data_IF_943754278350
#
_entry.id   IF_943754278350
#
_cell.length_a   1.000
_cell.length_b   1.000
_cell.length_c   1.000
_cell.angle_alpha   90.00
_cell.angle_beta   90.00
_cell.angle_gamma   90.00
#
_symmetry.space_group_name_H-M   'P 1'
#
loop_
_entity.id
_entity.type
_entity.pdbx_description
1 polymer ?
#
# COMPACT_ATOMS: atom_id res chain seq x y z
N UNK A 1 3.93 11.80 -0.79
CA UNK A 1 4.16 12.48 -1.88
C UNK A 1 3.08 12.21 -3.10
N UNK A 2 1.90 12.63 -3.05
CA UNK A 2 1.04 12.08 -4.00
C UNK A 2 1.68 11.91 -5.13
N UNK A 3 1.82 10.85 -6.10
CA UNK A 3 1.87 10.96 -7.67
C UNK A 3 0.45 11.32 -8.24
N UNK A 4 0.70 12.36 -8.80
CA UNK A 4 -0.29 12.49 -9.72
C UNK A 4 -0.73 12.31 -10.68
N UNK A 5 -1.32 11.54 -11.49
CA UNK A 5 -1.33 10.67 -12.61
C UNK A 5 -1.12 11.67 -13.88
N UNK A 6 -0.37 13.11 -14.01
CA UNK A 6 0.13 13.43 -15.33
C UNK A 6 1.62 13.59 -14.88
N UNK A 7 2.47 12.61 -13.66
CA UNK A 7 3.47 12.50 -12.98
C UNK A 7 3.84 11.44 -13.53
N UNK A 8 3.17 10.35 -13.94
CA UNK A 8 3.02 8.95 -14.33
C UNK A 8 3.34 9.34 -16.28
N UNK A 9 2.53 10.02 -16.87
CA UNK A 9 2.60 10.24 -17.89
C UNK A 9 4.36 10.63 -18.48
N UNK A 10 4.79 11.14 -18.35
CA UNK A 10 5.86 11.63 -17.93
C UNK A 10 7.36 10.69 -18.29
N UNK A 11 6.82 9.72 -17.06
CA UNK A 11 7.65 8.66 -17.22
C UNK A 11 7.14 7.29 -17.76
N UNK A 12 6.27 7.23 -18.82
CA UNK A 12 5.77 6.41 -18.82
C UNK A 12 6.20 6.48 -20.83
N UNK A 13 6.01 7.86 -21.01
CA UNK A 13 6.27 8.04 -22.54
C UNK A 13 7.59 8.06 -23.21
N UNK A 14 8.67 8.48 -22.68
CA UNK A 14 10.11 7.78 -23.59
C UNK A 14 10.54 6.46 -23.46
N UNK A 15 9.78 5.43 -23.21
CA UNK A 15 10.22 4.23 -22.89
C UNK A 15 9.37 3.52 -23.05
N UNK A 16 9.35 2.26 -23.82
CA UNK A 16 7.39 1.23 -24.16
C UNK A 16 7.67 -0.21 -23.46
N UNK A 17 8.92 -0.16 -22.30
CA UNK A 17 9.34 -1.31 -21.91
C UNK A 17 8.87 -1.40 -20.11
N UNK A 18 7.83 -1.15 -19.45
CA UNK A 18 7.51 -1.00 -18.01
C UNK A 18 6.67 -2.82 -17.60
N UNK A 19 6.55 -2.73 -16.53
CA UNK A 19 5.89 -4.53 -16.06
C UNK A 19 4.81 -3.60 -14.80
N UNK A 20 3.95 -4.41 -15.00
CA UNK A 20 3.04 -3.77 -14.05
C UNK A 20 2.46 -5.18 -13.48
N UNK A 21 2.44 -4.73 -11.71
CA UNK A 21 2.30 -5.67 -10.70
C UNK A 21 1.32 -5.53 -9.80
N UNK A 22 0.06 -5.97 -9.62
CA UNK A 22 -0.58 -5.33 -8.94
C UNK A 22 -0.69 -6.56 -7.74
N UNK A 23 -1.54 -6.39 -6.91
CA UNK A 23 -1.44 -7.37 -5.64
C UNK A 23 -3.36 -6.55 -5.15
N UNK A 24 -3.45 -7.68 -4.60
CA UNK A 24 -5.07 -8.02 -4.55
C UNK A 24 -5.36 -8.69 -2.92
N UNK A 25 -6.29 -9.08 -1.90
CA UNK A 25 -6.46 -9.92 -1.01
C UNK A 25 -6.75 -8.80 0.20
N UNK A 26 -7.22 -9.72 1.29
CA UNK A 26 -8.58 -9.18 2.30
C UNK A 26 -7.43 -8.55 2.72
N UNK A 27 -7.68 -8.16 4.40
CA UNK A 27 -7.05 -7.44 5.42
C UNK A 27 -5.96 -8.11 6.52
N UNK A 28 -4.77 -7.38 6.52
CA UNK A 28 -4.24 -8.39 7.25
C UNK A 28 -3.30 -9.24 6.72
N UNK A 29 -3.15 -9.29 5.29
CA UNK A 29 -2.11 -10.50 4.17
C UNK A 29 -1.30 -9.53 3.84
N UNK A 30 -0.75 -8.59 4.14
CA UNK A 30 0.46 -7.99 4.24
C UNK A 30 0.50 -7.78 2.82
N UNK A 31 -0.30 -7.76 1.68
CA UNK A 31 -0.32 -6.21 0.52
C UNK A 31 0.99 -5.61 0.49
N UNK A 32 0.56 -4.27 1.39
CA UNK A 32 1.41 -3.17 1.22
C UNK A 32 3.30 -3.98 2.12
N UNK A 33 3.03 -4.28 2.63
CA UNK A 33 4.72 -4.81 3.15
C UNK A 33 4.63 -5.61 2.22
N UNK A 34 4.78 -6.87 1.31
CA UNK A 34 4.95 -7.57 0.08
C UNK A 34 5.78 -6.46 -0.75
N UNK A 35 4.45 -5.35 -1.22
CA UNK A 35 5.10 -4.73 -2.50
C UNK A 35 6.22 -3.69 -1.99
N UNK A 36 5.92 -3.46 -1.00
CA UNK A 36 7.62 -2.67 -0.27
C UNK A 36 8.36 -3.02 -0.12
N UNK A 37 8.50 -4.19 -0.41
CA UNK A 37 9.90 -5.00 -0.26
C UNK A 37 10.22 -5.16 -1.73
N UNK A 38 8.84 -5.41 -2.97
CA UNK A 38 9.49 -5.38 -4.13
C UNK A 38 10.23 -3.95 -4.89
N UNK A 39 9.45 -3.11 -4.17
CA UNK A 39 9.84 -1.61 -4.39
C UNK A 39 11.52 -1.53 -3.87
N UNK A 40 11.95 -2.19 -2.90
CA UNK A 40 13.34 -2.35 -2.41
C UNK A 40 13.31 -1.91 -0.99
N UNK A 41 12.32 -1.61 -0.12
CA UNK A 41 12.38 -1.52 0.93
C UNK A 41 13.25 -3.10 1.66
N UNK A 42 13.68 -2.64 2.81
CA UNK A 42 14.37 -3.17 3.78
C UNK A 42 13.84 -3.61 5.09
N UNK A 43 14.05 -4.62 5.89
CA UNK A 43 13.80 -4.80 6.73
C UNK A 43 14.84 -4.33 8.04
N UNK A 44 14.45 -4.01 8.88
CA UNK A 44 15.24 -3.06 10.06
C UNK A 44 15.77 -4.48 10.70
N UNK A 45 16.89 -4.60 10.87
CA UNK A 45 18.08 -5.37 11.70
C UNK A 45 18.37 -4.37 13.06
N UNK A 46 18.06 -5.42 14.02
CA UNK A 46 18.58 -5.24 15.59
C UNK A 46 20.13 -5.35 15.68
N UNK A 47 20.63 -6.04 14.42
CA UNK A 47 22.08 -5.59 14.20
C UNK A 47 22.73 -4.47 14.28
N UNK A 48 23.58 -4.15 14.77
CA UNK A 48 24.01 -2.82 14.54
C UNK A 48 25.19 -3.72 13.44
N UNK A 49 25.02 -3.74 12.55
CA UNK A 49 26.02 -4.41 11.06
C UNK A 49 26.90 -3.37 10.90
N UNK A 50 27.77 -3.28 11.52
CA UNK A 50 29.08 -2.36 11.16
C UNK A 50 30.15 -2.71 9.71
N UNK A 51 29.12 -2.65 8.60
CA UNK A 51 29.82 -2.90 7.63
C UNK A 51 29.47 -2.62 6.69
N UNK A 52 27.67 -2.11 6.59
CA UNK A 52 26.42 -1.25 5.75
C UNK A 52 26.97 0.38 5.28
N UNK A 53 28.23 0.20 4.98
CA UNK A 53 28.98 1.69 4.87
C UNK A 53 28.42 1.65 2.88
N UNK A 54 27.14 2.21 3.06
CA UNK A 54 26.51 3.21 2.16
C UNK A 54 26.09 3.73 2.17
N UNK A 55 24.48 3.42 2.80
CA UNK A 55 23.57 5.14 3.32
C UNK A 55 23.12 5.08 4.65
N UNK A 56 24.06 5.70 5.37
CA UNK A 56 24.10 6.71 6.63
C UNK A 56 23.60 7.78 6.09
N UNK A 57 22.31 7.76 5.53
CA UNK A 57 21.88 9.00 5.45
C UNK A 57 20.27 9.41 5.54
N UNK A 58 19.76 8.88 6.97
CA UNK A 58 18.56 9.25 7.49
C UNK A 58 18.51 8.69 9.36
N UNK A 59 18.38 9.46 9.67
CA UNK A 59 18.35 9.01 11.73
C UNK A 59 17.24 8.52 11.61
N UNK A 60 17.34 7.27 11.87
CA UNK A 60 16.35 5.89 12.07
C UNK A 60 15.96 5.81 12.96
N UNK A 61 14.86 6.72 13.68
CA UNK A 61 13.65 6.79 14.46
C UNK A 61 12.97 5.64 14.32
N UNK A 62 12.66 4.56 15.62
CA UNK A 62 11.98 3.33 15.42
C UNK A 62 12.18 2.22 15.80
N UNK A 63 10.86 1.33 16.10
CA UNK A 63 11.58 -0.64 16.61
C UNK A 63 11.69 -1.12 15.39
N UNK A 64 12.86 -2.27 15.63
CA UNK A 64 13.17 -2.78 14.98
C UNK A 64 12.49 -3.90 14.24
N UNK A 65 12.29 -4.87 13.40
CA UNK A 65 10.93 -5.69 12.32
C UNK A 65 10.20 -4.59 11.86
N UNK A 66 10.73 -3.39 11.61
CA UNK A 66 9.85 -2.61 10.59
C UNK A 66 10.72 -2.64 9.44
N UNK A 67 9.98 -1.98 8.20
CA UNK A 67 10.42 -1.35 7.24
C UNK A 67 11.12 -0.10 7.07
N UNK A 68 12.24 -0.08 6.56
CA UNK A 68 12.65 1.00 6.33
C UNK A 68 12.20 1.52 5.15
N UNK A 69 11.61 3.15 4.76
CA UNK A 69 11.04 3.89 4.08
C UNK A 69 10.37 3.00 2.99
N UNK A 70 9.27 2.46 3.61
CA UNK A 70 8.36 1.60 2.64
C UNK A 70 7.65 2.70 1.89
N UNK A 71 7.82 1.86 0.37
CA UNK A 71 6.63 2.69 -0.53
C UNK A 71 5.50 2.84 -0.10
N UNK A 72 4.85 1.69 0.39
CA UNK A 72 3.11 1.60 0.68
C UNK A 72 3.44 1.21 2.15
N UNK A 73 2.74 2.21 2.88
CA UNK A 73 2.56 1.97 4.24
C UNK A 73 2.07 0.72 4.37
N UNK A 74 2.73 -0.28 5.76
CA UNK A 74 2.42 -1.40 6.11
C UNK A 74 1.69 -0.85 7.13
N UNK A 75 0.19 -2.04 7.56
CA UNK A 75 -0.71 -1.74 8.74
C UNK A 75 0.04 -1.61 10.17
N UNK A 76 -0.26 -1.02 10.88
CA UNK A 76 -0.06 -0.20 12.29
C UNK A 76 -0.31 -1.25 13.26
N UNK A 77 0.16 -1.61 14.52
CA UNK A 77 -0.11 -2.61 15.37
C UNK A 77 -1.47 -1.39 15.86
N UNK A 78 -1.62 -0.20 15.97
CA UNK A 78 -2.95 0.80 16.45
C UNK A 78 -4.05 0.12 15.42
N UNK A 79 -3.60 0.33 13.93
CA UNK A 79 -4.40 -0.12 12.84
C UNK A 79 -5.59 -1.62 12.99
N UNK A 80 -4.09 -2.81 13.09
CA UNK A 80 -4.64 -4.04 13.46
C UNK A 80 -5.70 -3.96 14.55
N UNK A 81 -5.42 -3.19 15.47
CA UNK A 81 -6.34 -3.69 17.05
C UNK A 81 -7.85 -2.79 16.71
N UNK A 82 -7.78 -1.86 15.48
CA UNK A 82 -8.95 -1.42 15.67
C UNK A 82 -9.82 -1.54 14.06
N UNK A 83 -9.04 -2.84 14.23
CA UNK A 83 -9.65 -3.65 12.46
C UNK A 83 -9.46 -2.39 11.67
N UNK A 84 -9.36 -1.55 11.25
CA UNK A 84 -9.29 -0.77 10.03
C UNK A 84 -8.34 -0.66 9.01
N UNK A 85 -8.30 -0.62 7.79
CA UNK A 85 -7.59 -0.54 6.51
C UNK A 85 -6.43 0.70 6.45
N UNK A 86 -5.19 0.39 6.21
CA UNK A 86 -4.57 1.50 5.88
C UNK A 86 -4.51 1.51 4.41
N UNK A 87 -4.78 1.31 3.68
CA UNK A 87 -4.66 1.81 2.14
C UNK A 87 -6.47 2.22 2.16
N UNK A 88 -6.61 3.14 1.35
CA UNK A 88 -7.68 3.37 0.58
C UNK A 88 -7.53 3.30 -0.76
N UNK A 89 -8.64 2.82 -1.41
CA UNK A 89 -8.15 3.08 -2.89
C UNK A 89 -7.25 2.34 -3.53
N UNK A 90 -6.45 3.08 -4.32
CA UNK A 90 -5.23 2.52 -5.43
C UNK A 90 -3.73 3.27 -5.21
N UNK A 91 -3.25 2.86 -4.87
CA UNK A 91 -1.90 3.42 -4.44
C UNK A 91 -0.57 2.89 -5.74
N UNK A 92 0.22 4.17 -5.99
CA UNK A 92 0.94 4.02 -7.30
C UNK A 92 2.35 4.05 -6.77
N UNK A 93 3.36 3.51 -7.36
CA UNK A 93 5.04 3.29 -6.93
C UNK A 93 5.33 3.23 -8.20
N UNK A 94 6.14 3.52 -8.55
CA UNK A 94 7.14 3.50 -9.74
C UNK A 94 8.54 3.30 -9.22
N UNK A 95 9.38 2.31 -9.71
CA UNK A 95 10.60 1.73 -9.37
C UNK A 95 11.62 2.18 -10.51
N UNK A 96 12.84 2.01 -10.12
CA UNK A 96 14.27 2.93 -11.20
C UNK A 96 14.05 1.49 -12.50
N UNK A 97 13.93 0.39 -11.90
CA UNK A 97 13.58 -0.71 -12.18
C UNK A 97 12.36 -1.26 -13.66
N UNK A 98 11.47 0.14 -13.54
CA UNK A 98 10.13 0.39 -14.66
C UNK A 98 9.24 -0.70 -14.43
N UNK A 99 9.43 -1.12 -12.73
CA UNK A 99 8.12 -1.44 -11.98
C UNK A 99 7.01 -0.49 -11.78
N UNK A 100 5.66 -0.60 -12.34
CA UNK A 100 4.69 0.02 -11.47
C UNK A 100 3.84 -0.80 -10.76
N UNK A 101 4.23 -0.62 -9.46
CA UNK A 101 3.53 -1.49 -8.57
C UNK A 101 2.04 -0.76 -8.02
N UNK A 102 1.21 -1.48 -7.95
CA UNK A 102 -0.40 -0.67 -7.73
C UNK A 102 -0.53 -1.55 -6.43
N UNK A 103 -0.66 -0.96 -5.31
CA UNK A 103 -1.46 -1.66 -3.96
C UNK A 103 -2.74 -1.14 -3.48
N UNK A 104 -4.03 -2.04 -3.12
CA UNK A 104 -4.93 -1.93 -3.43
C UNK A 104 -5.91 -1.85 -1.66
N UNK A 105 -6.69 -1.18 -1.73
CA UNK A 105 -7.48 -1.40 -0.42
C UNK A 105 -7.72 -2.81 -0.22
N UNK A 106 -7.78 -3.41 0.80
CA UNK A 106 -8.31 -4.75 1.22
C UNK A 106 -9.93 -5.15 0.84
N UNK A 107 -10.03 -6.11 0.14
CA UNK A 107 -11.19 -6.45 -0.26
C UNK A 107 -11.87 -7.03 1.21
N UNK A 108 -13.29 -7.00 0.94
CA UNK A 108 -14.14 -7.68 2.16
C UNK A 108 -13.70 -7.09 3.64
N UNK A 109 -13.13 -5.64 4.18
CA UNK A 109 -12.84 -5.02 5.47
C UNK A 109 -13.68 -4.84 5.59
N UNK A 110 -14.02 -5.24 7.37
CA UNK A 110 -15.24 -4.73 7.77
C UNK A 110 -15.09 -3.69 8.39
N UNK A 111 -13.54 -2.61 8.33
CA UNK A 111 -13.65 -1.20 8.37
C UNK A 111 -14.08 -0.56 7.16
N UNK A 112 -14.06 -0.89 6.11
CA UNK A 112 -14.26 -0.37 4.61
C UNK A 112 -16.18 -0.73 4.82
N UNK A 113 -16.38 -1.73 5.05
CA UNK A 113 -18.39 -1.51 5.57
C UNK A 113 -18.43 -0.64 6.16
N UNK A 114 -18.34 -0.84 7.40
CA UNK A 114 -18.41 0.49 8.37
C UNK A 114 -18.03 1.88 8.03
N UNK A 115 -17.29 1.92 7.54
CA UNK A 115 -16.98 3.49 6.64
C UNK A 115 -18.26 3.72 5.71
N UNK A 116 -18.65 2.80 4.52
CA UNK A 116 -19.68 2.82 3.74
C UNK A 116 -20.97 3.01 4.80
N UNK A 117 -21.56 2.30 5.70
CA UNK A 117 -22.65 2.17 6.62
C UNK A 117 -22.65 3.77 7.22
N UNK A 118 -21.18 4.62 7.58
CA UNK A 118 -21.42 5.77 8.49
C UNK A 118 -21.43 6.86 7.52
N UNK A 119 -21.02 6.72 6.45
CA UNK A 119 -21.13 7.44 4.64
C UNK A 119 -22.86 7.75 4.43
N UNK A 120 -23.91 7.12 4.79
CA UNK A 120 -24.82 7.16 4.99
C UNK A 120 -25.70 7.20 3.76
N UNK A 121 -25.16 7.16 2.42
CA UNK A 121 -25.24 7.11 0.56
C UNK A 121 -26.73 6.12 0.64
N UNK A 122 -27.26 6.29 -0.46
CA UNK A 122 -28.15 5.80 -1.04
C UNK A 122 -27.25 4.24 -2.04
N UNK A 123 -27.68 3.10 -1.64
CA UNK A 123 -27.27 2.10 -2.39
C UNK A 123 -27.27 2.11 -3.84
N UNK A 124 -26.26 2.24 -4.82
CA UNK A 124 -26.42 1.98 -6.44
C UNK A 124 -26.96 1.18 -6.56
N UNK A 125 -28.21 1.24 -7.81
CA UNK A 125 -29.18 0.17 -8.74
C UNK A 125 -28.49 -1.31 -8.36
N UNK A 126 -27.01 -1.47 -8.52
CA UNK A 126 -26.28 -3.08 -8.47
C UNK A 126 -26.81 -3.25 -7.08
N UNK A 127 -26.68 -2.67 -6.17
CA UNK A 127 -26.33 -2.89 -4.51
C UNK A 127 -27.45 -3.08 -3.79
N UNK A 128 -27.87 -3.93 -3.55
CA UNK A 128 -28.99 -4.61 -2.61
C UNK A 128 -28.64 -4.45 -0.95
N UNK A 129 -27.73 -4.89 -0.58
CA UNK A 129 -27.20 -4.59 0.49
C UNK A 129 -25.53 -3.98 0.57
N UNK A 130 -25.02 -3.72 1.73
CA UNK A 130 -23.72 -2.51 2.63
C UNK A 130 -22.88 -3.71 1.94
N UNK A 131 -22.98 -5.10 2.39
CA UNK A 131 -22.19 -6.24 2.24
C UNK A 131 -21.99 -6.45 0.44
N UNK A 132 -22.80 -7.03 -0.39
CA UNK A 132 -22.39 -6.66 -1.69
C UNK A 132 -22.58 -5.58 -2.57
N UNK A 133 -22.28 -4.65 -1.64
CA UNK A 133 -22.08 -2.85 -2.10
C UNK A 133 -20.05 -3.14 -2.39
N UNK A 134 -19.70 -4.13 -0.90
CA UNK A 134 -18.68 -4.38 -0.45
C UNK A 134 -17.94 -5.38 -1.32
N UNK A 135 -18.79 -6.02 -2.24
CA UNK A 135 -17.95 -6.99 -3.31
C UNK A 135 -18.14 -6.72 -4.47
N UNK A 136 -18.85 -5.60 -4.88
CA UNK A 136 -18.58 -4.80 -6.04
C UNK A 136 -17.33 -3.52 -6.08
N UNK A 137 -17.11 -3.43 -5.29
CA UNK A 137 -15.76 -3.28 -5.19
C UNK A 137 -14.29 -3.58 -5.66
#
# INVERSE_FOLDING_TARGET
>A
SELTADDLKGHLSEQSDFTVIGVLGMQGVGKSTIMSLLAGARWRSELHDGNSVLFAGSKAEGPPGLLREPAFAPQTAQTVQSAAHETEGIDVHITAERLILLDTQAMLSPSVLLELQRREHALPTEAHSLENLAMLQ
#
